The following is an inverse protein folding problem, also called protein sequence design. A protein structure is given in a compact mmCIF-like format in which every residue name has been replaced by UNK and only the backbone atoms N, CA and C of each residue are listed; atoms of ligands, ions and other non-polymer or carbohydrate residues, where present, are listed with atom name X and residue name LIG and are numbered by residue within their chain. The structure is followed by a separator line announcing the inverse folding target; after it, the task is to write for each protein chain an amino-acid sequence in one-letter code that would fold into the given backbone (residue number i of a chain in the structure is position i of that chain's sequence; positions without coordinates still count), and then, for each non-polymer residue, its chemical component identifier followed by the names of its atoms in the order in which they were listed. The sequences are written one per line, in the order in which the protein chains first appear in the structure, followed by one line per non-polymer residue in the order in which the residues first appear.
data_IF_170759224343
#
_entry.id   IF_170759224343
#
_cell.length_a   1.000
_cell.length_b   1.000
_cell.length_c   1.000
_cell.angle_alpha   90.00
_cell.angle_beta   90.00
_cell.angle_gamma   90.00
#
_symmetry.space_group_name_H-M   'P 1'
#
loop_
_entity.id
_entity.type
_entity.pdbx_description
1 polymer ?
#
# COMPACT_ATOMS: atom_id res chain seq x y z
N UNK A 1 19.92 -6.09 22.51
CA UNK A 1 19.44 -7.28 22.49
C UNK A 1 20.39 -7.31 21.23
N UNK A 2 20.22 -8.08 20.78
CA UNK A 2 20.20 -8.49 19.36
C UNK A 2 19.08 -8.94 18.48
N UNK A 3 18.79 -8.84 17.28
CA UNK A 3 18.03 -9.46 16.07
C UNK A 3 18.46 -9.50 14.47
N UNK A 4 17.73 -9.85 13.81
CA UNK A 4 18.04 -10.26 12.41
C UNK A 4 16.75 -9.18 11.91
N UNK A 5 17.93 -8.49 10.94
CA UNK A 5 17.29 -7.88 9.77
C UNK A 5 17.39 -8.06 8.20
N UNK A 6 15.90 -7.87 7.39
CA UNK A 6 16.11 -8.11 5.76
C UNK A 6 16.89 -7.01 5.92
N UNK A 7 18.23 -7.23 4.93
CA UNK A 7 18.52 -6.16 4.40
C UNK A 7 19.17 -6.01 2.72
N UNK A 8 18.39 -4.97 2.31
CA UNK A 8 18.68 -4.78 1.07
C UNK A 8 20.31 -4.60 0.41
N UNK A 9 20.68 -4.88 -0.22
CA UNK A 9 22.33 -5.04 -0.72
C UNK A 9 22.08 -4.47 -2.27
N UNK A 10 21.17 -4.52 -3.22
CA UNK A 10 21.26 -4.19 -4.92
C UNK A 10 19.95 -4.85 -5.24
N UNK A 11 20.25 -4.81 -6.52
CA UNK A 11 19.24 -5.60 -7.29
C UNK A 11 19.34 -7.26 -7.43
N UNK A 12 18.44 -7.66 -6.72
CA UNK A 12 18.18 -8.80 -6.85
C UNK A 12 19.23 -9.64 -5.29
N UNK A 13 19.47 -8.64 -5.18
CA UNK A 13 20.59 -8.87 -3.64
C UNK A 13 19.82 -8.62 -2.41
N UNK A 14 19.36 -9.88 -1.76
CA UNK A 14 18.75 -9.41 -0.34
C UNK A 14 19.74 -10.21 0.53
N UNK A 15 20.01 -10.53 2.17
CA UNK A 15 20.45 -10.61 3.45
C UNK A 15 20.27 -10.69 4.34
N UNK A 16 20.29 -11.48 5.32
CA UNK A 16 20.34 -11.47 7.11
C UNK A 16 21.12 -10.80 7.18
N UNK A 17 21.29 -9.55 8.23
CA UNK A 17 22.19 -9.07 9.62
C UNK A 17 21.62 -9.40 10.50
N UNK A 18 22.70 -10.03 11.66
CA UNK A 18 22.60 -9.49 13.13
C UNK A 18 22.78 -8.44 13.07
N UNK A 19 21.66 -7.54 13.77
CA UNK A 19 22.32 -6.18 14.31
C UNK A 19 21.81 -6.13 16.01
N UNK A 20 22.50 -4.46 16.14
CA UNK A 20 22.21 -4.49 17.80
C UNK A 20 21.12 -3.56 17.85
N UNK A 21 19.99 -3.37 19.15
CA UNK A 21 18.61 -3.06 18.84
C UNK A 21 19.44 -1.52 20.27
N UNK A 22 19.63 -0.89 19.94
CA UNK A 22 19.85 0.42 20.78
C UNK A 22 19.03 0.18 22.24
N UNK A 23 19.25 0.80 23.52
CA UNK A 23 18.91 0.88 24.64
C UNK A 23 17.24 1.88 24.41
N UNK A 24 16.26 1.81 24.65
CA UNK A 24 14.96 2.65 24.58
C UNK A 24 15.02 3.77 25.10
N UNK A 25 15.38 4.63 24.23
CA UNK A 25 15.00 6.42 24.75
C UNK A 25 14.19 6.56 25.88
N UNK A 26 14.30 8.02 26.48
CA UNK A 26 13.08 7.93 27.30
C UNK A 26 11.85 8.05 26.26
N UNK A 27 11.93 8.96 25.11
CA UNK A 27 10.46 9.43 24.62
C UNK A 27 10.06 8.35 23.41
N UNK A 28 11.27 6.85 23.62
CA UNK A 28 11.21 6.06 22.03
C UNK A 28 10.37 4.48 22.68
N UNK A 29 10.41 3.85 21.57
CA UNK A 29 9.77 2.79 21.35
C UNK A 29 10.48 1.70 20.96
N UNK A 30 10.32 0.42 21.22
CA UNK A 30 10.94 -0.84 20.80
C UNK A 30 9.48 -1.78 20.89
N UNK A 31 9.35 -1.91 19.36
CA UNK A 31 8.14 -3.00 18.69
C UNK A 31 8.77 -4.06 18.08
N UNK A 32 8.55 -5.32 18.25
CA UNK A 32 8.70 -6.74 17.86
C UNK A 32 7.48 -7.05 16.53
N UNK A 33 8.04 -7.27 15.10
CA UNK A 33 6.90 -7.32 14.10
C UNK A 33 6.14 -8.96 14.60
N UNK A 34 4.80 -8.63 13.88
CA UNK A 34 4.19 -10.03 14.07
C UNK A 34 3.72 -10.65 12.87
N UNK A 35 3.94 -9.46 12.33
CA UNK A 35 3.32 -9.94 10.40
C UNK A 35 4.36 -8.39 9.85
N UNK A 36 4.55 -9.14 8.60
CA UNK A 36 5.24 -7.96 7.49
C UNK A 36 4.13 -8.24 6.16
N UNK A 37 4.03 -7.59 5.40
CA UNK A 37 3.39 -7.74 3.81
C UNK A 37 4.71 -7.02 3.12
N UNK A 38 4.45 -7.68 2.12
CA UNK A 38 5.58 -7.12 0.44
C UNK A 38 4.60 -6.57 -0.23
N UNK A 39 4.80 -5.22 -0.36
CA UNK A 39 4.37 -4.11 -1.32
C UNK A 39 5.05 -4.25 -2.91
N UNK A 40 3.94 -3.83 -3.68
CA UNK A 40 4.63 -3.65 -4.97
C UNK A 40 6.17 -2.72 -5.05
N UNK A 41 6.38 -1.34 -4.18
CA UNK A 41 7.67 -1.10 -4.29
C UNK A 41 8.82 -1.86 -3.75
N UNK A 42 8.63 -2.75 -2.89
CA UNK A 42 9.88 -3.74 -2.92
C UNK A 42 9.69 -4.67 -3.44
N UNK A 43 8.68 -5.28 -4.33
CA UNK A 43 9.08 -5.92 -6.06
C UNK A 43 9.99 -5.60 -6.98
N UNK A 44 9.45 -4.27 -7.05
CA UNK A 44 10.10 -3.50 -8.00
C UNK A 44 11.49 -2.66 -7.90
N UNK A 45 12.13 -2.70 -6.16
CA UNK A 45 13.31 -2.43 -5.46
C UNK A 45 13.85 -3.60 -6.15
N UNK A 46 13.67 -4.88 -6.01
CA UNK A 46 14.14 -6.17 -6.15
C UNK A 46 14.53 -6.15 -7.38
N UNK A 47 13.55 -6.05 -8.33
CA UNK A 47 13.92 -6.13 -9.76
C UNK A 47 14.63 -5.30 -10.45
N UNK A 48 14.91 -4.15 -10.07
CA UNK A 48 14.78 -3.17 -11.08
C UNK A 48 16.02 -2.26 -10.55
N UNK A 49 16.27 -2.21 -9.46
CA UNK A 49 17.16 -1.53 -8.14
C UNK A 49 16.35 -0.90 -7.02
N UNK A 50 17.05 -0.20 -5.76
CA UNK A 50 16.61 0.73 -5.53
C UNK A 50 16.61 2.32 -5.57
N UNK A 51 17.15 2.85 -6.57
CA UNK A 51 17.55 4.26 -7.44
C UNK A 51 15.88 4.89 -7.45
N UNK A 52 14.73 4.26 -8.01
CA UNK A 52 13.64 5.04 -8.42
C UNK A 52 13.04 5.00 -6.59
N UNK A 53 13.17 4.13 -5.89
CA UNK A 53 12.75 4.48 -4.34
C UNK A 53 13.91 4.89 -3.56
N UNK A 54 14.71 6.17 -4.14
CA UNK A 54 15.95 6.45 -3.31
C UNK A 54 16.18 5.72 -2.18
N UNK A 55 16.58 4.41 -2.40
CA UNK A 55 16.78 3.28 -0.91
C UNK A 55 18.63 2.89 -2.15
N UNK A 56 19.30 3.88 -1.23
CA UNK A 56 20.97 3.05 -1.34
C UNK A 56 21.54 1.32 -0.70
N UNK A 57 22.40 0.73 -1.05
CA UNK A 57 22.83 -0.40 -0.74
C UNK A 57 22.93 -0.67 0.99
N UNK A 58 22.34 -1.48 1.46
CA UNK A 58 22.86 -2.07 2.96
C UNK A 58 21.62 -0.96 3.77
N UNK A 59 20.66 -1.14 3.29
CA UNK A 59 19.72 -0.62 4.54
C UNK A 59 18.24 -1.51 4.59
N UNK A 60 17.94 -1.79 5.90
CA UNK A 60 16.77 -2.57 6.48
C UNK A 60 15.56 -2.02 5.51
N UNK A 61 14.62 -3.01 5.33
CA UNK A 61 14.18 -3.22 4.37
C UNK A 61 12.88 -3.59 4.68
N UNK A 62 11.85 -3.08 3.92
CA UNK A 62 10.25 -3.58 4.41
C UNK A 62 9.56 -2.01 4.78
N UNK A 63 8.18 -2.13 5.22
CA UNK A 63 7.41 -1.37 5.43
C UNK A 63 5.62 -1.57 5.58
N UNK A 64 5.17 -2.27 5.52
CA UNK A 64 4.06 -2.90 5.60
C UNK A 64 4.25 -3.53 7.09
N UNK A 65 3.85 -3.42 8.05
CA UNK A 65 3.69 -4.33 9.42
C UNK A 65 2.67 -4.11 10.61
N UNK A 66 2.52 -5.08 11.15
CA UNK A 66 1.88 -5.11 12.65
C UNK A 66 2.93 -5.55 13.98
N UNK A 67 3.45 -4.93 14.55
CA UNK A 67 4.03 -4.89 15.81
C UNK A 67 3.03 -5.29 17.14
N UNK A 68 3.90 -5.79 17.86
CA UNK A 68 3.87 -6.09 19.74
C UNK A 68 4.91 -4.86 20.09
N UNK A 69 4.34 -4.35 20.88
CA UNK A 69 4.98 -3.53 21.90
C UNK A 69 5.78 -3.78 22.42
N UNK A 70 7.25 -4.10 22.88
CA UNK A 70 8.24 -4.49 23.90
C UNK A 70 8.43 -3.92 25.04
N UNK A 71 8.68 -2.83 24.45
CA UNK A 71 9.07 -1.48 25.45
C UNK A 71 9.20 -0.45 25.03
N UNK A 72 8.69 0.09 26.46
CA UNK A 72 8.53 2.20 26.36
C UNK A 72 9.61 2.47 26.80
N UNK A 73 9.70 4.14 26.35
CA UNK A 73 10.45 5.19 27.38
C UNK A 73 9.88 5.43 28.52
N UNK A 74 10.32 5.99 29.54
CA UNK A 74 9.39 6.70 30.68
C UNK A 74 8.27 8.11 30.21
N UNK A 75 8.26 8.53 29.26
CA UNK A 75 7.63 9.87 28.60
C UNK A 75 6.38 9.25 27.77
N UNK A 76 6.68 8.11 27.25
CA UNK A 76 5.66 7.77 25.79
C UNK A 76 4.29 7.20 27.33
N UNK A 77 3.18 7.37 26.90
CA UNK A 77 2.19 7.45 27.27
C UNK A 77 0.80 6.90 26.48
N UNK A 78 -0.12 6.27 26.53
CA UNK A 78 -1.27 5.92 25.58
C UNK A 78 -1.27 4.39 25.54
N UNK A 79 0.00 3.71 25.32
CA UNK A 79 0.58 2.95 24.90
C UNK A 79 1.36 1.83 26.06
N UNK A 80 1.85 0.67 26.11
CA UNK A 80 2.12 -0.36 27.07
C UNK A 80 2.97 -1.72 26.33
N UNK A 81 3.52 -2.38 26.98
CA UNK A 81 3.95 -3.57 26.68
C UNK A 81 2.85 -4.61 26.32
N UNK A 82 3.06 -5.19 25.21
CA UNK A 82 1.90 -6.33 25.28
C UNK A 82 0.78 -5.67 23.88
N UNK A 83 0.72 -4.84 23.94
CA UNK A 83 -0.24 -3.37 23.03
C UNK A 83 0.15 -3.81 21.83
N UNK A 84 -0.74 -4.15 20.48
CA UNK A 84 -0.42 -4.69 19.16
C UNK A 84 -0.36 -2.96 18.59
N UNK A 85 0.30 -2.25 17.37
CA UNK A 85 0.17 -1.26 16.51
C UNK A 85 0.42 -1.34 15.23
N UNK A 86 0.34 -0.78 14.65
CA UNK A 86 0.42 -0.34 13.06
C UNK A 86 1.87 0.78 13.38
N UNK A 87 2.53 0.63 12.60
CA UNK A 87 3.65 1.76 12.65
C UNK A 87 3.15 3.07 11.37
N UNK A 88 3.51 3.92 11.37
CA UNK A 88 3.38 4.90 10.59
C UNK A 88 4.98 4.79 9.63
N UNK A 89 5.05 3.95 8.54
CA UNK A 89 6.23 4.28 7.65
C UNK A 89 6.38 5.77 7.69
N UNK A 90 7.83 6.52 7.28
CA UNK A 90 7.92 7.75 7.12
C UNK A 90 7.98 8.52 8.39
N UNK A 91 7.79 8.18 9.46
CA UNK A 91 7.35 8.95 10.73
C UNK A 91 8.26 7.80 11.81
N UNK A 92 8.30 6.38 11.58
CA UNK A 92 8.66 5.58 12.65
C UNK A 92 10.00 6.01 13.27
N UNK A 93 10.90 6.36 12.32
CA UNK A 93 12.57 6.97 12.67
C UNK A 93 13.06 7.91 11.59
N UNK A 94 13.78 8.71 12.25
CA UNK A 94 14.32 9.63 11.23
C UNK A 94 15.60 9.03 10.43
N UNK A 95 16.06 7.47 10.40
CA UNK A 95 17.09 7.12 10.02
C UNK A 95 16.90 6.55 8.17
N UNK A 96 17.56 6.99 7.45
CA UNK A 96 17.50 6.91 6.19
C UNK A 96 17.89 5.74 5.86
N UNK A 97 18.43 4.44 6.62
CA UNK A 97 19.13 3.38 6.23
C UNK A 97 18.17 2.50 6.91
N UNK A 98 16.80 2.89 6.57
CA UNK A 98 15.62 2.10 7.04
C UNK A 98 14.51 2.42 6.01
N UNK A 99 14.06 1.35 4.98
CA UNK A 99 13.54 1.87 3.91
C UNK A 99 11.83 1.99 4.50
N UNK A 100 11.75 3.23 3.57
CA UNK A 100 10.42 3.74 4.60
C UNK A 100 10.56 4.50 5.58
N UNK A 101 11.79 4.59 6.38
CA UNK A 101 11.80 5.06 7.28
C UNK A 101 11.42 4.00 8.12
N UNK A 102 11.31 3.10 8.44
CA UNK A 102 11.06 2.10 9.46
C UNK A 102 11.64 0.81 9.57
N UNK A 103 12.07 -0.28 8.48
CA UNK A 103 12.63 -1.27 8.14
C UNK A 103 12.09 -2.34 8.49
N UNK A 104 10.98 -2.33 7.85
CA UNK A 104 9.82 -3.29 8.65
C UNK A 104 9.61 -5.02 7.92
N UNK A 105 11.07 -5.46 7.66
CA UNK A 105 11.31 -6.96 7.24
C UNK A 105 12.58 -7.35 8.62
N UNK A 106 12.51 -6.34 9.29
CA UNK A 106 13.27 -6.81 10.95
C UNK A 106 12.22 -7.64 11.99
N UNK A 107 13.11 -8.15 12.88
CA UNK A 107 12.24 -9.23 13.79
C UNK A 107 12.43 -7.91 15.01
N UNK A 108 12.83 -6.89 15.01
CA UNK A 108 12.33 -5.70 15.94
C UNK A 108 12.72 -4.15 15.21
N UNK A 109 12.13 -3.59 15.64
CA UNK A 109 11.75 -2.31 15.08
C UNK A 109 12.13 -0.82 16.41
N UNK A 110 12.30 0.24 16.04
CA UNK A 110 12.90 1.30 16.70
C UNK A 110 12.16 2.28 16.35
N UNK A 111 11.30 2.57 17.44
CA UNK A 111 10.20 4.18 17.37
C UNK A 111 10.44 5.37 17.69
N UNK A 112 11.47 6.11 17.12
CA UNK A 112 11.49 7.41 17.96
C UNK A 112 10.62 8.85 18.23
N UNK A 113 10.49 8.84 19.28
CA UNK A 113 9.51 10.07 19.93
C UNK A 113 8.36 9.83 20.11
N UNK A 114 7.83 8.06 20.17
CA UNK A 114 6.91 7.23 20.60
C UNK A 114 5.20 8.32 20.62
N UNK A 115 4.71 8.45 19.47
CA UNK A 115 3.09 9.39 20.08
C UNK A 115 2.16 8.94 18.92
N UNK A 116 1.19 8.21 19.48
CA UNK A 116 -0.10 7.87 18.90
C UNK A 116 -0.81 8.93 18.22
N UNK A 117 -1.05 8.45 17.05
CA UNK A 117 -2.00 9.51 15.89
C UNK A 117 -0.71 10.29 15.32
N UNK A 118 0.15 10.01 15.89
CA UNK A 118 1.60 10.47 14.97
C UNK A 118 2.33 9.76 14.22
N UNK A 119 2.90 8.66 14.65
CA UNK A 119 3.58 7.45 14.19
C UNK A 119 3.49 6.45 14.48
N UNK A 120 2.53 5.84 15.27
CA UNK A 120 1.97 4.29 15.51
C UNK A 120 0.30 4.46 15.60
N UNK A 121 -0.28 3.99 15.42
CA UNK A 121 -1.72 3.70 16.10
C UNK A 121 -1.93 2.21 16.39
N UNK A 122 -2.59 2.72 18.04
CA UNK A 122 -3.19 1.37 18.54
C UNK A 122 -4.20 0.35 17.79
N UNK A 123 -4.04 -0.86 17.64
CA UNK A 123 -4.64 -1.52 17.16
C UNK A 123 -5.98 -2.38 17.54
N UNK A 124 -7.29 -2.50 17.18
CA UNK A 124 -8.24 -2.82 18.03
C UNK A 124 -8.22 -4.80 18.40
N UNK A 125 -8.11 -5.22 19.22
CA UNK A 125 -8.09 -6.36 19.54
C UNK A 125 -8.94 -7.32 18.97
N UNK A 126 -10.10 -7.15 18.32
CA UNK A 126 -10.71 -7.63 17.50
C UNK A 126 -10.12 -8.23 15.79
N UNK A 127 -9.03 -7.00 15.41
CA UNK A 127 -8.23 -7.21 14.24
C UNK A 127 -7.31 -7.89 14.01
N UNK A 128 -7.32 -9.16 13.28
CA UNK A 128 -6.05 -10.20 13.17
C UNK A 128 -4.55 -9.62 12.67
N UNK A 129 -4.00 -10.25 12.93
CA UNK A 129 -2.31 -9.47 12.51
C UNK A 129 -2.35 -9.34 10.70
N UNK A 130 -3.14 -10.29 9.81
CA UNK A 130 -3.23 -10.33 8.45
C UNK A 130 -4.29 -9.18 8.12
N UNK A 131 -5.29 -8.63 8.76
CA UNK A 131 -6.00 -7.82 8.71
C UNK A 131 -5.28 -6.39 8.57
N UNK A 132 -4.69 -6.39 10.02
CA UNK A 132 -4.01 -5.37 9.95
C UNK A 132 -2.90 -4.92 9.43
N UNK A 133 -2.04 -5.69 9.05
CA UNK A 133 -0.81 -5.63 8.07
C UNK A 133 -1.21 -4.93 6.43
N UNK A 134 -3.07 -5.06 6.30
CA UNK A 134 -3.38 -4.08 5.32
C UNK A 134 -3.26 -3.10 5.86
N UNK A 135 -3.57 -2.29 6.62
CA UNK A 135 -3.63 -0.94 7.05
C UNK A 135 -2.53 0.34 6.30
N UNK A 136 -1.28 0.19 5.97
CA UNK A 136 -0.58 1.14 5.33
C UNK A 136 -1.25 1.24 3.94
N UNK A 137 -1.46 -0.25 3.02
CA UNK A 137 -1.47 -0.09 1.42
C UNK A 137 -3.37 0.54 1.33
N UNK A 138 -4.01 0.20 2.56
CA UNK A 138 -5.34 0.69 2.61
C UNK A 138 -5.05 1.99 2.77
N UNK A 139 -4.67 2.92 3.81
CA UNK A 139 -3.93 4.44 3.67
C UNK A 139 -4.32 5.13 2.93
N UNK A 140 -3.31 4.11 1.68
CA UNK A 140 -2.85 4.59 0.75
C UNK A 140 -3.62 5.24 -0.14
N UNK A 141 -4.90 3.66 -0.44
CA UNK A 141 -6.03 3.71 -1.21
C UNK A 141 -6.79 4.60 -0.58
N UNK A 142 -6.89 4.91 0.84
CA UNK A 142 -8.24 6.24 1.01
C UNK A 142 -7.67 7.20 0.87
N UNK A 143 -6.14 7.71 0.80
CA UNK A 143 -5.65 9.00 0.20
C UNK A 143 -5.76 9.13 -0.75
N UNK A 144 -5.52 8.35 -1.84
CA UNK A 144 -6.34 8.56 -3.53
C UNK A 144 -7.58 8.71 -3.68
N UNK A 145 -8.69 7.90 -3.09
CA UNK A 145 -10.29 7.94 -3.44
C UNK A 145 -10.47 9.14 -2.92
N UNK A 146 -9.97 9.29 -1.92
CA UNK A 146 -10.48 10.94 -1.04
C UNK A 146 -9.91 12.46 -1.76
N UNK A 147 -9.23 12.32 -3.07
CA UNK A 147 -9.22 13.18 -4.14
C UNK A 147 -10.39 12.88 -4.84
N UNK A 148 -11.53 12.52 -5.35
CA UNK A 148 -12.45 12.20 -6.00
C UNK A 148 -13.36 13.02 -5.19
N UNK A 149 -14.05 14.16 -6.00
CA UNK A 149 -15.43 14.12 -5.68
C UNK A 149 -16.65 13.12 -6.33
N UNK A 150 -17.03 12.25 -5.30
CA UNK A 150 -17.83 10.94 -6.01
C UNK A 150 -19.04 11.49 -5.33
N UNK A 151 -20.41 10.93 -6.44
CA UNK A 151 -21.75 10.76 -5.75
C UNK A 151 -22.33 9.34 -6.64
N UNK A 152 -23.23 8.44 -6.56
CA UNK A 152 -23.78 7.83 -6.99
C UNK A 152 -23.68 7.70 -8.50
N UNK A 153 -23.55 8.52 -9.56
CA UNK A 153 -23.84 8.79 -10.46
C UNK A 153 -21.96 8.51 -11.25
N UNK A 154 -21.20 8.56 -10.35
CA UNK A 154 -19.78 8.64 -10.90
C UNK A 154 -19.27 7.24 -11.13
N UNK A 155 -19.25 7.88 -12.80
CA UNK A 155 -18.48 6.33 -13.24
C UNK A 155 -16.86 6.55 -13.04
N UNK A 156 -16.28 5.55 -12.33
CA UNK A 156 -14.63 5.18 -12.15
C UNK A 156 -14.31 3.74 -12.51
N UNK A 157 -13.18 4.37 -13.51
CA UNK A 157 -11.83 3.22 -14.16
C UNK A 157 -11.05 3.34 -13.15
N UNK A 158 -10.59 2.17 -12.45
CA UNK A 158 -9.11 2.00 -11.83
C UNK A 158 -8.73 0.73 -12.59
N UNK A 159 -7.14 1.48 -12.89
CA UNK A 159 -6.26 0.47 -13.44
C UNK A 159 -5.17 -0.23 -12.45
N UNK A 160 -5.35 -1.40 -12.63
CA UNK A 160 -4.75 -2.26 -11.86
C UNK A 160 -6.33 -3.39 -10.42
N UNK A 161 -6.46 -4.15 -10.94
CA UNK A 161 -6.66 -5.10 -9.99
C UNK A 161 -6.25 -5.77 -8.61
N UNK A 162 -5.47 -4.72 -7.96
CA UNK A 162 -4.52 -5.46 -6.35
C UNK A 162 -5.55 -5.05 -5.71
N UNK A 163 -4.12 -5.14 -4.43
CA UNK A 163 -5.00 -4.57 -2.99
C UNK A 163 -5.07 -2.64 -3.19
N UNK A 164 -4.14 -2.49 -3.73
CA UNK A 164 -4.67 -0.55 -3.82
C UNK A 164 -6.14 -0.21 -4.65
N UNK A 165 -5.86 -0.91 -5.70
CA UNK A 165 -7.13 -1.11 -6.50
C UNK A 165 -8.82 -1.16 -6.04
N UNK A 166 -8.16 -2.11 -5.23
CA UNK A 166 -9.85 -2.81 -4.40
C UNK A 166 -10.24 -2.28 -3.19
N UNK A 167 -8.67 -1.62 -2.34
CA UNK A 167 -9.46 -0.64 -1.63
C UNK A 167 -9.41 1.24 -1.58
N UNK A 168 -9.16 1.28 -3.07
CA UNK A 168 -9.81 2.50 -4.09
C UNK A 168 -11.24 2.39 -4.17
N UNK A 169 -11.77 1.43 -4.26
CA UNK A 169 -13.11 0.99 -4.89
C UNK A 169 -13.80 0.88 -3.86
N UNK A 170 -12.86 0.23 -2.94
CA UNK A 170 -13.66 0.16 -1.49
C UNK A 170 -14.68 1.60 -1.00
N UNK A 171 -13.35 2.73 -1.02
CA UNK A 171 -13.34 3.71 -0.18
C UNK A 171 -14.57 4.57 -1.57
N UNK A 172 -14.55 4.71 -2.88
CA UNK A 172 -15.20 5.21 -3.40
C UNK A 172 -16.83 5.36 -3.01
N UNK A 173 -17.03 3.45 -2.93
CA UNK A 173 -18.44 3.17 -2.38
C UNK A 173 -18.69 3.74 -1.07
N UNK A 174 -17.85 3.14 -0.01
CA UNK A 174 -18.06 3.91 0.98
C UNK A 174 -18.81 5.54 1.12
N UNK A 175 -18.25 6.05 0.20
CA UNK A 175 -18.06 7.92 -0.16
C UNK A 175 -19.73 7.95 -1.30
N UNK A 176 -19.79 6.85 -1.09
CA UNK A 176 -21.70 6.84 -2.37
C UNK A 176 -21.59 6.74 -3.60
N UNK A 177 -20.69 6.31 -3.78
CA UNK A 177 -20.14 5.49 -5.60
C UNK A 177 -21.17 4.27 -5.72
N UNK A 178 -21.86 4.24 -6.97
CA UNK A 178 -22.44 3.02 -7.34
C UNK A 178 -21.54 1.86 -7.48
N UNK A 179 -22.01 1.09 -7.16
CA UNK A 179 -20.78 -0.22 -7.43
C UNK A 179 -20.43 -0.57 -8.59
N UNK A 180 -21.81 -0.79 -9.62
CA UNK A 180 -22.30 -0.91 -10.93
C UNK A 180 -20.85 0.08 -11.77
N UNK A 181 -21.17 1.57 -11.48
CA UNK A 181 -19.80 2.23 -11.89
C UNK A 181 -18.93 2.21 -11.86
N UNK A 182 -18.50 1.33 -11.25
CA UNK A 182 -16.82 1.26 -11.03
C UNK A 182 -16.17 0.21 -11.97
N UNK A 183 -15.81 0.21 -12.85
CA UNK A 183 -15.00 -0.57 -13.44
C UNK A 183 -13.46 -0.79 -13.41
N UNK A 184 -12.96 -2.17 -12.90
CA UNK A 184 -11.49 -2.57 -13.53
C UNK A 184 -10.87 -2.66 -14.45
N UNK A 185 -10.02 -2.55 -15.03
CA UNK A 185 -8.63 -2.52 -16.03
C UNK A 185 -7.70 -3.31 -15.39
N UNK A 186 -7.31 -4.67 -16.10
CA UNK A 186 -6.12 -5.54 -15.39
C UNK A 186 -6.25 -6.41 -16.48
N UNK A 187 -4.81 -7.36 -16.38
CA UNK A 187 -4.38 -8.30 -17.17
C UNK A 187 -4.55 -9.22 -16.89
N UNK A 188 -4.61 -9.38 -15.28
CA UNK A 188 -4.98 -11.01 -14.58
C UNK A 188 -6.45 -11.06 -14.44
N UNK A 189 -6.88 -12.40 -15.13
CA UNK A 189 -8.43 -12.88 -15.32
C UNK A 189 -9.08 -13.01 -13.46
N UNK A 190 -7.60 -13.49 -13.09
CA UNK A 190 -8.31 -14.51 -11.52
C UNK A 190 -8.33 -13.44 -10.78
N UNK A 191 -7.59 -12.16 -11.10
CA UNK A 191 -8.18 -10.93 -10.21
C UNK A 191 -9.35 -10.34 -10.32
N UNK A 192 -9.69 -10.32 -11.51
CA UNK A 192 -11.08 -9.51 -11.82
C UNK A 192 -11.92 -10.23 -11.54
N UNK A 193 -12.24 -11.65 -11.67
CA UNK A 193 -12.65 -12.94 -11.09
C UNK A 193 -13.11 -12.24 -9.74
N UNK A 194 -12.09 -12.33 -8.71
CA UNK A 194 -12.33 -12.05 -7.44
C UNK A 194 -13.28 -10.84 -7.22
N UNK A 195 -13.06 -9.79 -7.91
CA UNK A 195 -13.61 -8.57 -7.60
C UNK A 195 -15.07 -8.62 -7.99
N UNK A 196 -15.20 -9.30 -9.32
CA UNK A 196 -16.35 -9.72 -10.06
C UNK A 196 -17.45 -10.30 -9.08
N UNK A 197 -17.16 -11.21 -8.10
CA UNK A 197 -17.69 -11.54 -6.72
C UNK A 197 -18.26 -10.41 -5.61
N UNK A 198 -17.56 -9.64 -5.56
CA UNK A 198 -17.92 -8.27 -5.33
C UNK A 198 -18.68 -7.31 -5.65
N UNK A 199 -19.49 -7.97 -6.97
CA UNK A 199 -20.45 -6.94 -7.69
C UNK A 199 -19.70 -5.95 -8.53
N UNK A 200 -18.17 -5.73 -8.67
CA UNK A 200 -17.61 -5.02 -9.72
C UNK A 200 -17.65 -5.28 -11.01
N UNK A 201 -17.86 -4.25 -11.96
CA UNK A 201 -17.17 -4.90 -13.40
C UNK A 201 -15.82 -4.98 -13.71
N UNK A 202 -14.92 -5.89 -14.76
CA UNK A 202 -13.95 -6.00 -15.28
C UNK A 202 -13.66 -6.10 -16.51
N UNK A 203 -13.10 -5.79 -17.12
CA UNK A 203 -12.31 -5.76 -18.62
C UNK A 203 -10.69 -6.05 -18.17
N UNK A 204 -10.64 -7.34 -19.13
CA UNK A 204 -9.40 -7.91 -18.89
C UNK A 204 -7.93 -7.02 -20.29
N UNK A 205 -7.52 -6.36 -19.88
CA UNK A 205 -6.86 -5.33 -20.96
C UNK A 205 -5.55 -7.01 -21.59
N UNK A 206 -5.45 -8.10 -21.47
CA UNK A 206 -4.61 -8.72 -22.49
C UNK A 206 -5.59 -9.51 -23.64
N UNK A 207 -6.84 -9.01 -23.59
CA UNK A 207 -7.89 -9.52 -24.64
C UNK A 207 -7.52 -8.37 -25.71
N UNK A 208 -7.79 -8.98 -27.19
CA UNK A 208 -8.50 -8.19 -27.85
C UNK A 208 -9.64 -6.94 -27.96
N UNK A 209 -9.39 -6.06 -28.36
CA UNK A 209 -11.05 -5.24 -27.98
C UNK A 209 -11.01 -4.86 -26.31
N UNK A 210 -10.46 -4.76 -25.83
CA UNK A 210 -10.54 -4.36 -24.31
C UNK A 210 -11.49 -2.80 -24.38
N UNK A 211 -10.44 -2.10 -24.96
CA UNK A 211 -10.57 -0.75 -25.14
C UNK A 211 -12.04 -0.53 -25.51
N UNK A 212 -12.59 -1.17 -26.58
CA UNK A 212 -14.48 -1.12 -27.58
C UNK A 212 -15.18 -1.69 -25.64
N UNK A 213 -14.64 -2.46 -25.12
CA UNK A 213 -15.37 -3.26 -23.44
C UNK A 213 -15.56 -2.60 -22.98
N UNK A 214 -14.41 -1.39 -22.66
CA UNK A 214 -14.55 -0.36 -21.60
C UNK A 214 -15.21 0.64 -21.95
N UNK A 215 -15.45 1.10 -22.96
CA UNK A 215 -16.18 1.92 -23.62
C UNK A 215 -18.11 1.69 -23.24
N UNK A 216 -17.73 0.42 -23.68
CA UNK A 216 -19.44 -0.22 -23.34
C UNK A 216 -20.02 0.15 -22.00
N UNK A 217 -18.67 -0.43 -21.04
CA UNK A 217 -19.56 -0.13 -19.92
C UNK A 217 -19.43 1.08 -19.22
N UNK A 218 -18.69 2.00 -19.75
CA UNK A 218 -18.40 3.17 -18.81
C UNK A 218 -19.05 4.51 -20.18
N UNK A 219 -19.54 4.28 -21.13
CA UNK A 219 -20.21 5.12 -22.03
C UNK A 219 -19.41 5.59 -22.91
N UNK A 220 -19.30 6.40 -24.29
CA UNK A 220 -18.44 7.02 -24.92
C UNK A 220 -18.23 8.54 -24.34
N UNK A 221 -16.81 8.73 -24.58
CA UNK A 221 -16.73 10.27 -24.60
C UNK A 221 -15.99 10.79 -26.15
N UNK A 222 -15.87 11.59 -26.25
CA UNK A 222 -14.85 12.62 -27.31
C UNK A 222 -13.91 13.20 -27.11
N UNK A 223 -12.18 13.14 -26.97
CA UNK A 223 -11.95 13.61 -26.60
C UNK A 223 -10.56 14.13 -28.30
N UNK A 224 -9.27 14.99 -27.96
CA UNK A 224 -8.38 15.25 -29.19
C UNK A 224 -8.10 14.25 -30.00
N UNK A 225 -8.19 12.98 -29.07
CA UNK A 225 -7.55 12.31 -29.81
C UNK A 225 -8.39 11.04 -30.33
N UNK A 226 -9.52 10.88 -30.38
CA UNK A 226 -11.13 10.18 -30.55
C UNK A 226 -12.07 9.94 -29.75
N UNK A 227 -12.73 8.71 -29.83
CA UNK A 227 -13.45 7.98 -29.15
C UNK A 227 -12.86 7.54 -27.68
N UNK A 228 -13.19 7.72 -26.45
CA UNK A 228 -12.50 7.23 -25.29
C UNK A 228 -14.07 6.83 -23.90
N UNK A 229 -13.32 6.42 -23.46
CA UNK A 229 -14.43 6.07 -21.66
C UNK A 229 -14.84 7.48 -21.40
N UNK A 230 -16.40 7.65 -20.93
CA UNK A 230 -16.83 8.48 -20.71
C UNK A 230 -16.59 8.72 -18.79
N UNK A 231 -15.75 7.96 -18.12
CA UNK A 231 -15.30 8.20 -16.67
C UNK A 231 -14.76 9.15 -16.53
N UNK A 232 -15.00 9.89 -15.14
CA UNK A 232 -15.26 11.01 -14.55
C UNK A 232 -13.82 10.93 -13.68
N UNK A 233 -13.66 9.59 -13.64
CA UNK A 233 -12.24 9.34 -12.87
C UNK A 233 -11.26 8.23 -13.18
N UNK A 234 -10.35 8.20 -13.52
CA UNK A 234 -9.05 7.35 -13.63
C UNK A 234 -8.31 7.51 -12.41
N UNK A 235 -8.04 5.99 -11.65
CA UNK A 235 -7.50 5.34 -10.75
C UNK A 235 -6.40 4.77 -10.65
N UNK A 236 -4.82 5.16 -11.25
CA UNK A 236 -3.81 4.19 -11.79
C UNK A 236 -3.30 3.85 -9.94
N UNK A 237 -3.58 2.51 -10.31
CA UNK A 237 -3.60 1.49 -9.27
C UNK A 237 -2.44 0.18 -9.71
N UNK A 238 -2.40 0.49 -11.11
CA UNK A 238 -0.98 -0.72 -11.57
C UNK A 238 0.40 -0.75 -11.50
N UNK A 239 0.89 0.27 -10.89
CA UNK A 239 2.34 0.70 -10.71
C UNK A 239 3.19 0.43 -11.77
N UNK A 240 2.80 0.39 -13.17
CA UNK A 240 2.92 -0.07 -14.73
C UNK A 240 3.80 1.05 -15.12
N UNK A 241 5.26 1.13 -15.49
CA UNK A 241 5.59 2.12 -16.19
C UNK A 241 5.13 2.33 -17.65
N UNK A 242 4.70 1.56 -18.22
CA UNK A 242 4.02 1.22 -19.65
C UNK A 242 2.55 2.51 -19.07
N UNK A 243 2.75 3.59 -19.47
CA UNK A 243 1.19 4.19 -19.80
C UNK A 243 0.13 2.48 -20.20
N UNK A 244 -0.47 2.99 -20.03
CA UNK A 244 -1.79 1.86 -19.95
C UNK A 244 -2.24 2.96 -21.38
N UNK A 245 -2.02 2.29 -22.32
CA UNK A 245 -2.65 3.16 -23.45
C UNK A 245 -4.12 3.78 -23.54
N UNK A 246 -4.01 4.69 -22.67
CA UNK A 246 -5.26 5.30 -22.49
C UNK A 246 -5.34 6.30 -23.89
N UNK A 247 -4.29 6.15 -24.75
CA UNK A 247 -3.89 6.50 -26.16
C UNK A 247 -5.13 6.28 -26.66
N UNK A 248 -5.97 6.45 -27.21
CA UNK A 248 -6.92 6.52 -28.23
C UNK A 248 -6.08 6.07 -29.41
N UNK A 249 -6.20 4.85 -29.96
CA UNK A 249 -6.28 4.02 -31.05
C UNK A 249 -6.86 4.98 -31.99
#
# INVERSE_FOLDING_TARGET
MKYNALMYYGQKYFGFEELEMPACGENDMIVKNLTASICGSDTDTWLNGGELHYLPPRVEFGHEVVCEVVETGKNVTGVKPGDRIAPYPLKATPNPRKAGYLGGFSEYLYITNAKEDENFWILDERMSNKEAALIEPLSVSIHVADRANVTEKTIAVILGAGIIGAGVAARLVDRGAAREHIVFVDRSQYRLDLLAKQGFAGVNSAEPGWQQKLIGLTGMAYCVYGPGSAADYIFDCAGSIDPIAIEPT
#
